data_IF_297353431520
#
_entry.id   IF_297353431520
#
_cell.length_a   1.000
_cell.length_b   1.000
_cell.length_c   1.000
_cell.angle_alpha   90.00
_cell.angle_beta   90.00
_cell.angle_gamma   90.00
#
_symmetry.space_group_name_H-M   'P 1'
#
loop_
_entity.id
_entity.type
_entity.pdbx_description
1 polymer ?
#
# COMPACT_ATOMS: atom_id res chain seq x y z
N UNK A 1 -12.34 8.17 0.96
CA UNK A 1 -10.57 7.06 0.25
C UNK A 1 -11.50 5.33 0.98
N UNK A 2 -10.83 4.79 -0.41
CA UNK A 2 -11.29 3.35 -0.42
C UNK A 2 -10.78 2.62 1.01
N UNK A 3 -10.89 1.54 1.35
CA UNK A 3 -10.34 0.81 2.55
C UNK A 3 -9.44 0.30 1.59
N UNK A 4 -8.20 0.12 2.67
CA UNK A 4 -7.02 -1.39 2.05
C UNK A 4 -7.32 -2.46 3.03
N UNK A 5 -7.39 -3.58 1.58
CA UNK A 5 -7.03 -4.94 2.75
C UNK A 5 -6.20 -5.41 3.57
N UNK A 6 -6.16 -6.14 4.21
CA UNK A 6 -4.39 -6.66 4.08
C UNK A 6 -3.52 -6.74 3.72
N UNK A 7 -3.75 -7.58 2.40
CA UNK A 7 -2.63 -7.66 1.99
C UNK A 7 -2.01 -5.39 1.02
N UNK A 8 -2.96 -4.76 0.96
CA UNK A 8 -3.03 -3.69 0.51
C UNK A 8 -2.13 -2.79 1.76
N UNK A 9 -2.47 -2.81 3.05
CA UNK A 9 -1.73 -2.53 4.02
C UNK A 9 -0.11 -2.89 4.17
N UNK A 10 0.04 -3.93 4.21
CA UNK A 10 1.00 -4.46 3.95
C UNK A 10 2.29 -3.97 3.07
N UNK A 11 2.25 -4.08 2.09
CA UNK A 11 2.72 -3.05 0.74
C UNK A 11 2.68 -1.61 1.25
N UNK A 12 1.47 -0.96 1.87
CA UNK A 12 1.81 0.41 2.18
C UNK A 12 3.09 0.33 3.24
N UNK A 13 2.80 -0.39 4.40
CA UNK A 13 4.01 -0.58 5.37
C UNK A 13 5.47 -0.36 4.86
N UNK A 14 5.22 -1.33 4.05
CA UNK A 14 6.80 -1.31 3.79
C UNK A 14 7.13 -0.27 2.94
N UNK A 15 6.31 0.02 2.02
CA UNK A 15 6.58 1.30 0.89
C UNK A 15 6.97 2.55 1.88
N UNK A 16 5.95 2.60 2.91
CA UNK A 16 6.53 3.70 4.30
C UNK A 16 8.03 3.74 4.85
N UNK A 17 8.11 2.32 5.10
CA UNK A 17 9.51 2.24 5.83
C UNK A 17 10.22 2.44 4.79
N UNK A 18 9.98 2.25 3.83
CA UNK A 18 11.40 2.56 2.08
C UNK A 18 11.64 3.93 1.75
N UNK A 19 10.36 4.76 1.47
CA UNK A 19 9.71 5.93 1.07
C UNK A 19 9.42 5.58 -0.44
N UNK A 20 10.75 4.75 -1.17
CA UNK A 20 10.39 4.28 -2.17
C UNK A 20 11.19 3.09 -2.72
N UNK A 21 10.03 2.28 -3.37
CA UNK A 21 10.68 0.80 -3.71
C UNK A 21 9.75 0.30 -4.91
N UNK A 22 10.60 -1.02 -5.89
CA UNK A 22 10.25 -1.28 -6.88
C UNK A 22 9.55 -2.98 -6.31
N UNK A 23 8.64 -3.51 -7.34
CA UNK A 23 7.76 -4.61 -6.86
C UNK A 23 9.08 -5.43 -5.65
N UNK A 24 9.63 -5.84 -6.75
CA UNK A 24 10.69 -6.39 -5.95
C UNK A 24 11.01 -6.29 -4.77
N UNK A 25 11.40 -5.48 -4.63
CA UNK A 25 12.02 -4.89 -2.92
C UNK A 25 10.92 -4.83 -2.18
N UNK A 26 9.45 -4.85 -2.64
CA UNK A 26 8.66 -5.02 -1.62
C UNK A 26 8.12 -6.51 -1.23
N UNK A 27 8.55 -7.56 -2.43
CA UNK A 27 8.29 -8.57 -2.05
C UNK A 27 9.13 -8.99 -1.18
N UNK A 28 10.35 -8.98 -1.28
CA UNK A 28 11.36 -9.15 -0.62
C UNK A 28 11.43 -9.09 0.58
N UNK A 29 10.69 -7.86 1.36
CA UNK A 29 10.36 -7.65 2.90
C UNK A 29 9.08 -7.67 2.77
N UNK A 30 8.37 -8.60 2.41
CA UNK A 30 7.41 -8.86 3.33
C UNK A 30 7.62 -10.33 3.95
N UNK A 31 6.96 -10.51 5.25
CA UNK A 31 6.73 -11.74 5.94
C UNK A 31 6.38 -13.08 5.04
N UNK A 32 7.15 -14.04 5.60
CA UNK A 32 6.49 -15.56 5.22
C UNK A 32 4.98 -15.66 5.49
N UNK A 33 4.01 -16.15 4.87
CA UNK A 33 4.39 -16.76 3.52
C UNK A 33 4.10 -15.27 2.49
N UNK A 34 5.27 -15.34 1.39
CA UNK A 34 5.62 -14.54 0.69
C UNK A 34 4.46 -14.55 -0.46
N UNK A 35 3.62 -13.37 -0.57
CA UNK A 35 3.00 -13.34 -1.57
C UNK A 35 3.69 -13.22 -3.03
N UNK A 36 2.37 -14.02 -3.74
CA UNK A 36 3.17 -13.78 -5.51
C UNK A 36 3.08 -12.78 -6.31
N UNK A 37 4.22 -12.88 -7.14
CA UNK A 37 4.49 -11.46 -7.53
C UNK A 37 2.69 -10.82 -8.31
N UNK A 38 2.20 -11.49 -8.53
CA UNK A 38 0.82 -11.30 -9.32
C UNK A 38 -0.34 -10.80 -8.37
N UNK A 39 0.04 -10.70 -6.89
CA UNK A 39 -0.55 -10.47 -6.01
C UNK A 39 -0.11 -8.83 -5.37
N UNK A 40 0.98 -8.43 -5.39
CA UNK A 40 1.62 -7.69 -5.03
C UNK A 40 1.50 -6.57 -6.07
N UNK A 41 1.70 -6.93 -7.66
CA UNK A 41 1.31 -6.21 -8.79
C UNK A 41 -0.34 -5.97 -8.59
N UNK A 42 -1.30 -6.22 -8.43
CA UNK A 42 -2.93 -6.75 -8.40
C UNK A 42 -2.56 -5.61 -7.52
N UNK A 43 -2.63 -5.64 -6.33
CA UNK A 43 -2.75 -4.68 -4.98
C UNK A 43 -1.98 -3.43 -5.35
N UNK A 44 -0.53 -3.17 -6.02
CA UNK A 44 -0.07 -1.96 -6.32
C UNK A 44 -0.76 -1.60 -7.68
N UNK A 45 -1.07 -1.73 -8.57
CA UNK A 45 -2.25 -1.52 -9.51
C UNK A 45 -3.59 -0.91 -8.49
N UNK A 46 -4.08 -1.41 -7.66
CA UNK A 46 -5.50 -0.96 -7.02
C UNK A 46 -5.14 -0.09 -5.99
N UNK A 47 -3.87 0.36 -5.87
CA UNK A 47 -3.72 1.28 -4.62
C UNK A 47 -3.22 2.45 -5.40
N UNK A 48 -2.60 2.49 -6.87
CA UNK A 48 -2.33 3.13 -8.10
C UNK A 48 -3.61 3.78 -8.05
N UNK A 49 -4.72 2.94 -9.01
CA UNK A 49 -5.90 3.42 -9.06
C UNK A 49 -6.89 3.68 -7.74
N UNK A 50 -7.06 3.76 -6.49
CA UNK A 50 -7.11 4.48 -5.61
C UNK A 50 -6.77 5.56 -5.23
N UNK A 51 -5.32 6.15 -5.62
CA UNK A 51 -4.49 7.52 -5.49
C UNK A 51 -3.37 7.12 -4.40
N UNK A 52 -3.59 5.82 -3.75
CA UNK A 52 -2.39 5.87 -2.46
C UNK A 52 -1.07 5.66 -2.68
N UNK A 53 -1.11 5.43 -3.93
CA UNK A 53 0.94 5.24 -4.34
C UNK A 53 0.80 5.49 -5.44
N UNK A 54 2.11 6.15 -6.41
CA UNK A 54 2.35 6.43 -7.25
C UNK A 54 3.44 5.67 -7.75
N UNK A 55 4.03 5.64 -9.42
CA UNK A 55 4.91 5.02 -9.86
C UNK A 55 6.25 5.89 -10.49
N UNK A 56 7.10 5.92 -10.71
CA UNK A 56 8.01 6.76 -11.57
C UNK A 56 9.27 5.59 -12.25
N UNK A 57 8.68 6.08 -13.66
CA UNK A 57 9.42 5.15 -14.21
C UNK A 57 11.19 5.38 -14.07
N UNK A 58 11.90 5.02 -13.70
CA UNK A 58 13.47 5.23 -13.56
C UNK A 58 14.16 4.39 -14.48
N UNK A 59 14.61 4.77 -15.51
CA UNK A 59 15.22 3.80 -16.65
C UNK A 59 14.56 2.64 -17.13
N UNK A 60 15.07 1.46 -16.67
CA UNK A 60 14.23 0.41 -17.21
C UNK A 60 13.28 -0.31 -15.91
N UNK A 61 12.88 0.61 -14.81
CA UNK A 61 12.62 -0.13 -13.58
C UNK A 61 11.27 1.10 -13.16
N UNK A 62 10.23 0.54 -12.80
CA UNK A 62 9.17 1.08 -12.12
C UNK A 62 9.36 1.50 -10.51
N UNK A 63 9.72 2.45 -10.26
CA UNK A 63 9.97 2.77 -8.81
C UNK A 63 8.45 3.26 -8.02
N UNK A 64 7.99 2.17 -7.18
CA UNK A 64 6.90 2.79 -6.58
C UNK A 64 7.21 3.41 -5.29
N UNK A 65 6.14 4.67 -5.06
CA UNK A 65 6.00 5.57 -3.94
C UNK A 65 4.90 5.78 -3.65
N UNK A 66 4.33 6.08 -1.35
CA UNK A 66 3.56 6.25 -1.30
C UNK A 66 3.43 7.93 -1.64
N UNK A 67 2.13 7.85 -2.31
CA UNK A 67 1.62 9.50 -2.15
C UNK A 67 0.88 9.97 -0.75
N UNK A 68 0.20 9.23 -0.25
CA UNK A 68 -0.46 9.35 1.24
C UNK A 68 0.22 8.73 2.72
N UNK A 69 0.93 9.61 3.58
CA UNK A 69 1.46 9.17 4.15
C UNK A 69 0.65 8.52 5.28
N UNK A 70 1.18 7.92 5.62
CA UNK A 70 0.94 6.96 6.96
C UNK A 70 -0.09 7.32 7.91
N UNK A 71 0.32 8.92 8.32
CA UNK A 71 -0.48 9.47 9.39
C UNK A 71 -2.00 9.49 9.00
N UNK A 72 -1.93 10.19 7.63
CA UNK A 72 -3.24 10.20 6.83
C UNK A 72 -4.18 9.18 6.60
N UNK A 73 -3.54 8.16 6.32
CA UNK A 73 -4.43 6.65 6.44
C UNK A 73 -5.10 6.24 7.85
N UNK A 74 -3.81 6.58 8.63
CA UNK A 74 -4.14 5.76 9.69
C UNK A 74 -5.12 6.84 10.23
N UNK A 75 -5.37 7.85 10.36
CA UNK A 75 -6.66 9.19 10.29
C UNK A 75 -8.49 8.62 9.61
N UNK A 76 -8.22 8.16 8.78
CA UNK A 76 -9.33 7.63 7.73
C UNK A 76 -9.44 6.51 7.98
N UNK A 77 -8.64 5.40 8.63
CA UNK A 77 -9.07 4.36 9.13
C UNK A 77 -9.65 4.13 10.72
N UNK A 78 -9.03 5.35 11.53
CA UNK A 78 -9.58 5.51 12.33
C UNK A 78 -10.88 5.61 12.53
N UNK A 79 -11.28 7.20 12.00
CA UNK A 79 -12.37 7.73 11.74
C UNK A 79 -13.50 6.81 11.41
N UNK A 80 -12.84 5.88 10.46
CA UNK A 80 -13.95 5.01 9.45
C UNK A 80 -14.33 4.07 11.13
N UNK A 81 -13.49 3.37 11.99
CA UNK A 81 -13.39 2.23 12.22
C UNK A 81 -14.20 3.06 13.67
N UNK A 82 -14.14 4.14 13.65
CA UNK A 82 -15.15 4.59 15.25
C UNK A 82 -16.39 4.71 14.89
N UNK A 83 -16.85 4.93 13.16
CA UNK A 83 -17.85 5.21 12.86
C UNK A 83 -18.79 3.80 12.63
N UNK A 84 -18.15 2.78 12.49
CA UNK A 84 -18.81 1.58 12.19
C UNK A 84 -18.66 0.91 13.74
N UNK A 85 -18.00 1.00 14.67
CA UNK A 85 -18.28 0.71 15.87
C UNK A 85 -19.59 1.53 16.28
N UNK A 86 -19.65 2.40 16.60
CA UNK A 86 -20.83 3.59 16.73
C UNK A 86 -21.86 3.30 16.45
N UNK A 87 -22.09 2.54 14.91
CA UNK A 87 -23.35 2.52 14.56
C UNK A 87 -24.15 1.09 14.93
N UNK A 88 -23.89 0.59 16.13
CA UNK A 88 -24.88 -0.24 16.81
C UNK A 88 -25.70 0.19 17.90
#
# INVERSE_FOLDING_TARGET
MKELTKAEEQVMQILWTLDEAIVKDIIGRMPDPKPAYNTVSTVVRVLEGKGFIDHKAYGNSHVYFPVVPEKEYKKFTFDKMMKNYFSN
#
